data_IF_074766786778
#
_entry.id   IF_074766786778
#
_cell.length_a   1.000
_cell.length_b   1.000
_cell.length_c   1.000
_cell.angle_alpha   90.00
_cell.angle_beta   90.00
_cell.angle_gamma   90.00
#
_symmetry.space_group_name_H-M   'P 1'
#
loop_
_entity.id
_entity.type
_entity.pdbx_description
1 polymer ?
#
# COMPACT_ATOMS: atom_id res chain seq x y z
N UNK A 1 21.33 47.21 26.95
CA UNK A 1 20.54 46.63 26.02
C UNK A 1 21.28 45.21 25.57
N UNK A 2 20.53 44.06 26.23
CA UNK A 2 21.42 42.53 26.14
C UNK A 2 20.31 42.26 25.05
N UNK A 3 20.56 41.72 23.47
CA UNK A 3 20.87 41.01 22.46
C UNK A 3 20.65 39.43 22.88
N UNK A 4 19.44 39.04 23.79
CA UNK A 4 19.43 37.42 23.44
C UNK A 4 19.23 36.86 21.88
N UNK A 5 20.26 36.21 21.83
CA UNK A 5 20.74 35.33 20.31
C UNK A 5 19.82 34.23 20.96
N UNK A 6 18.92 33.88 19.62
CA UNK A 6 18.09 32.38 20.15
C UNK A 6 18.82 31.52 19.25
N UNK A 7 19.38 30.46 19.47
CA UNK A 7 20.00 29.19 18.62
C UNK A 7 18.93 28.65 18.38
N UNK A 8 18.99 28.39 17.05
CA UNK A 8 17.85 27.27 16.37
C UNK A 8 18.84 25.78 16.37
N UNK A 9 18.43 25.23 17.21
CA UNK A 9 19.06 23.87 17.19
C UNK A 9 17.87 22.90 16.18
N UNK A 10 18.68 22.84 14.46
CA UNK A 10 17.69 21.88 13.73
C UNK A 10 18.90 20.69 14.13
N UNK A 11 18.62 20.02 14.73
CA UNK A 11 18.80 18.21 15.01
C UNK A 11 17.28 17.69 14.50
N UNK A 12 17.48 17.58 13.21
CA UNK A 12 16.49 16.33 12.88
C UNK A 12 17.21 15.30 13.15
N UNK A 13 16.07 14.33 13.87
CA UNK A 13 17.04 12.89 14.31
C UNK A 13 16.75 12.26 13.04
N UNK A 14 17.25 10.98 12.58
CA UNK A 14 16.89 10.10 11.45
C UNK A 14 16.07 9.72 11.88
N UNK A 15 15.27 9.23 10.65
CA UNK A 15 13.79 8.59 10.74
C UNK A 15 14.15 7.38 11.04
N UNK A 16 13.78 6.49 12.45
CA UNK A 16 13.88 5.76 13.03
C UNK A 16 13.42 4.40 11.94
N UNK A 17 13.97 3.41 11.19
CA UNK A 17 13.44 2.60 10.64
C UNK A 17 13.15 1.40 11.45
N UNK A 18 11.67 1.73 12.25
CA UNK A 18 11.66 0.33 12.98
C UNK A 18 10.74 -0.55 12.15
N UNK A 19 11.61 -1.62 11.17
CA UNK A 19 10.50 -2.73 11.08
C UNK A 19 10.66 -3.55 12.10
N UNK A 20 10.03 -4.18 12.37
CA UNK A 20 9.91 -5.45 13.26
C UNK A 20 10.82 -6.64 12.76
N UNK A 21 11.70 -6.79 13.07
CA UNK A 21 12.71 -8.11 12.77
C UNK A 21 11.88 -9.59 12.93
N UNK A 22 10.48 -9.75 13.14
CA UNK A 22 9.40 -10.23 13.81
C UNK A 22 8.64 -10.49 12.63
N UNK A 23 8.84 -9.50 11.47
CA UNK A 23 7.44 -9.47 10.71
C UNK A 23 7.52 -10.81 9.65
N UNK A 24 6.64 -11.41 9.67
CA UNK A 24 6.41 -12.39 8.53
C UNK A 24 5.22 -11.99 7.92
N UNK A 25 4.86 -12.26 6.54
CA UNK A 25 3.77 -12.00 5.70
C UNK A 25 2.95 -12.70 5.84
N UNK A 26 1.40 -12.85 5.78
CA UNK A 26 0.58 -13.99 5.97
C UNK A 26 0.91 -14.71 4.84
N UNK A 27 0.65 -16.08 4.48
CA UNK A 27 0.70 -17.25 3.43
C UNK A 27 -0.02 -16.97 2.54
N UNK A 28 -1.36 -16.20 2.76
CA UNK A 28 -2.58 -16.09 1.69
C UNK A 28 -2.10 -14.73 0.83
N UNK A 29 -1.08 -13.54 1.64
CA UNK A 29 -1.33 -12.12 0.82
C UNK A 29 0.00 -12.72 0.04
N UNK A 30 0.77 -13.69 0.41
CA UNK A 30 1.99 -14.08 -0.41
C UNK A 30 1.52 -14.50 -1.43
N UNK A 31 0.44 -16.25 -1.31
CA UNK A 31 -0.15 -16.82 -2.53
C UNK A 31 -0.97 -15.95 -3.48
N UNK A 32 -1.51 -15.18 -3.26
CA UNK A 32 -2.49 -14.54 -3.86
C UNK A 32 -1.82 -12.92 -4.69
N UNK A 33 -0.55 -12.32 -4.40
CA UNK A 33 -0.47 -11.58 -4.38
C UNK A 33 1.57 -11.43 -5.03
N UNK A 34 1.48 -10.25 -6.07
CA UNK A 34 3.46 -10.20 -6.31
C UNK A 34 4.06 -9.00 -5.30
N UNK A 35 5.04 -9.01 -4.62
CA UNK A 35 5.71 -8.23 -4.56
C UNK A 35 6.16 -7.13 -5.08
N UNK A 36 5.95 -6.20 -4.96
CA UNK A 36 6.38 -4.47 -5.93
C UNK A 36 7.47 -3.72 -5.15
N UNK A 37 7.48 -3.33 -3.62
CA UNK A 37 8.51 -2.52 -3.31
C UNK A 37 8.35 -2.65 -1.90
N UNK A 38 9.15 -2.46 -1.15
CA UNK A 38 9.36 -2.28 0.35
C UNK A 38 9.76 -0.39 0.62
N UNK A 39 7.91 0.06 1.37
CA UNK A 39 8.58 1.23 1.20
C UNK A 39 8.89 1.33 2.65
N UNK A 40 8.80 2.70 3.08
CA UNK A 40 9.50 3.01 4.72
C UNK A 40 8.74 2.55 5.65
N UNK A 41 7.67 1.90 5.72
CA UNK A 41 6.91 1.22 6.71
C UNK A 41 6.15 0.07 6.47
N UNK A 42 5.58 0.28 5.15
CA UNK A 42 4.74 -1.23 4.81
C UNK A 42 5.33 -1.80 3.26
N UNK A 43 5.41 -2.75 2.87
CA UNK A 43 5.30 -3.78 2.08
C UNK A 43 4.22 -3.73 1.18
N UNK A 44 4.50 -3.18 0.11
CA UNK A 44 3.78 -2.67 -1.25
C UNK A 44 3.42 -4.06 -2.36
N UNK A 45 2.64 -4.86 -1.87
CA UNK A 45 2.09 -6.02 -3.19
C UNK A 45 0.51 -5.12 -4.17
N UNK A 46 0.97 -6.08 -5.40
CA UNK A 46 -0.26 -5.83 -6.26
C UNK A 46 -0.89 -6.98 -6.16
N UNK A 47 -2.27 -7.19 -6.21
CA UNK A 47 -3.14 -8.49 -6.17
C UNK A 47 -2.80 -8.94 -7.18
N UNK A 48 -2.52 -10.61 -7.84
CA UNK A 48 -2.72 -11.13 -9.38
C UNK A 48 -4.29 -11.68 -9.96
N UNK A 49 -4.57 -10.26 -9.90
CA UNK A 49 -6.07 -10.14 -10.71
C UNK A 49 -5.60 -8.69 -12.12
N UNK A 50 -5.59 -9.00 -12.92
CA UNK A 50 -5.73 -8.19 -13.94
C UNK A 50 -7.63 -6.99 -14.31
N UNK A 51 -8.72 -7.40 -13.52
CA UNK A 51 -9.49 -6.77 -14.05
C UNK A 51 -9.70 -5.51 -13.34
N UNK A 52 -8.98 -5.03 -12.23
CA UNK A 52 -8.46 -4.06 -12.23
C UNK A 52 -7.31 -3.65 -11.48
N UNK A 53 -6.80 -2.44 -11.48
CA UNK A 53 -5.33 -2.22 -10.80
C UNK A 53 -5.73 -2.46 -9.03
N UNK A 54 -4.98 -3.09 -8.58
CA UNK A 54 -5.42 -3.55 -6.97
C UNK A 54 -3.95 -3.96 -6.23
N UNK A 55 -3.81 -2.76 -5.64
CA UNK A 55 -2.70 -2.52 -4.59
C UNK A 55 -2.64 -2.89 -3.23
N UNK A 56 -2.03 -3.61 -2.58
CA UNK A 56 -2.51 -3.80 -1.00
C UNK A 56 -0.95 -3.33 0.34
N UNK A 57 -1.61 -2.30 0.80
CA UNK A 57 0.01 -1.98 1.94
C UNK A 57 -0.36 -3.11 2.74
N UNK A 58 0.66 -3.71 3.08
CA UNK A 58 0.92 -4.04 4.25
C UNK A 58 1.92 -3.58 5.56
N UNK A 59 1.95 -3.38 6.98
CA UNK A 59 2.43 -2.87 7.72
C UNK A 59 3.44 -3.57 8.13
N UNK A 60 4.52 -3.58 7.98
CA UNK A 60 5.84 -4.18 8.81
C UNK A 60 5.61 -4.73 9.42
N UNK A 61 4.61 -4.80 11.17
CA UNK A 61 4.59 -4.66 12.51
C UNK A 61 3.86 -6.05 12.57
N UNK A 62 4.92 -6.73 13.54
CA UNK A 62 4.17 -8.36 13.99
C UNK A 62 2.85 -8.16 14.90
N UNK A 63 1.92 -8.82 14.27
CA UNK A 63 0.31 -9.45 15.02
C UNK A 63 -0.26 -7.69 14.89
N UNK A 64 -0.30 -6.36 14.06
CA UNK A 64 -0.55 -5.76 13.50
C UNK A 64 -2.18 -6.56 13.05
N UNK A 65 -2.98 -5.82 13.68
CA UNK A 65 -4.54 -6.16 12.97
C UNK A 65 -5.31 -5.33 12.58
N UNK A 66 -5.43 -4.15 13.07
CA UNK A 66 -5.89 -2.79 12.93
C UNK A 66 -5.13 -1.54 13.27
N UNK A 67 -5.21 -0.74 12.20
CA UNK A 67 -4.74 0.73 11.90
C UNK A 67 -5.09 1.24 13.10
N UNK A 68 -5.53 1.41 13.87
CA UNK A 68 -6.06 1.94 15.01
C UNK A 68 -5.05 1.61 16.73
N UNK A 69 -4.78 0.49 16.65
CA UNK A 69 -4.16 -0.19 17.75
C UNK A 69 -2.79 0.26 17.32
N UNK A 70 -2.20 0.91 15.88
CA UNK A 70 -0.74 1.69 15.82
C UNK A 70 -0.78 2.72 16.50
N UNK A 71 0.81 3.15 16.93
CA UNK A 71 1.08 4.57 17.48
C UNK A 71 0.54 5.38 16.37
N UNK A 72 0.25 6.81 16.88
CA UNK A 72 -0.24 7.66 15.66
C UNK A 72 1.04 8.05 14.63
N UNK A 73 2.13 7.90 15.18
CA UNK A 73 3.25 8.19 13.91
C UNK A 73 3.25 7.34 13.17
N UNK A 74 3.03 6.06 13.62
CA UNK A 74 3.37 4.35 12.26
C UNK A 74 1.36 5.05 11.38
N UNK A 75 0.70 4.97 12.12
CA UNK A 75 -0.63 5.57 11.14
C UNK A 75 -0.34 6.52 10.57
N UNK A 76 -0.10 7.81 10.38
CA UNK A 76 0.34 8.60 9.55
C UNK A 76 1.33 8.22 8.41
N UNK A 77 2.49 7.28 8.81
CA UNK A 77 3.32 7.20 7.79
C UNK A 77 2.64 6.35 6.75
N UNK A 78 1.71 4.84 7.13
CA UNK A 78 1.32 4.03 6.53
C UNK A 78 0.06 5.29 5.60
N UNK A 79 -0.35 6.23 6.16
CA UNK A 79 -1.48 7.09 5.47
C UNK A 79 -0.39 7.95 4.20
N UNK A 80 0.66 8.11 4.37
CA UNK A 80 1.49 8.74 3.59
C UNK A 80 2.03 8.08 2.56
N UNK A 81 2.22 6.42 3.10
CA UNK A 81 2.38 5.24 1.96
C UNK A 81 1.40 5.41 0.67
N UNK A 82 -0.28 5.36 1.51
CA UNK A 82 -1.39 5.22 0.83
C UNK A 82 -1.51 6.13 0.39
N UNK A 83 -1.24 7.30 0.29
CA UNK A 83 -1.41 8.40 -0.74
C UNK A 83 -0.31 8.16 -1.82
N UNK A 84 0.98 7.84 -1.63
CA UNK A 84 1.83 7.86 -2.98
C UNK A 84 1.05 6.38 -3.64
N UNK A 85 0.92 5.31 -3.18
CA UNK A 85 0.57 4.51 -3.83
C UNK A 85 -0.71 5.12 -4.73
N UNK A 86 -2.09 5.70 -4.09
CA UNK A 86 -3.22 6.11 -4.69
C UNK A 86 -2.79 7.39 -6.06
N UNK A 87 -1.37 7.89 -5.26
CA UNK A 87 -1.27 8.86 -6.97
C UNK A 87 -0.67 7.85 -7.94
N UNK A 88 0.40 7.14 -7.64
CA UNK A 88 0.59 6.29 -8.46
C UNK A 88 -0.49 5.58 -9.76
N UNK A 89 -1.50 5.13 -8.62
CA UNK A 89 -2.21 4.16 -9.10
C UNK A 89 -3.53 5.22 -10.42
N UNK A 90 -3.24 6.80 -9.82
CA UNK A 90 -3.99 7.67 -10.65
C UNK A 90 -3.24 7.92 -12.08
N UNK A 91 -2.05 8.11 -11.77
CA UNK A 91 -1.14 8.07 -12.78
C UNK A 91 -1.14 7.29 -14.10
N UNK A 92 -1.21 6.09 -13.83
CA UNK A 92 -0.63 4.81 -14.61
C UNK A 92 -2.53 4.37 -15.00
N UNK A 93 -2.86 4.54 -14.61
CA UNK A 93 -4.45 4.03 -14.51
C UNK A 93 -5.33 4.93 -15.20
N UNK A 94 -5.41 6.32 -14.74
CA UNK A 94 -6.51 6.93 -14.74
C UNK A 94 -7.90 6.61 -14.82
N UNK A 95 -7.99 6.00 -13.20
CA UNK A 95 -9.55 5.93 -12.57
C UNK A 95 -10.27 6.32 -12.67
N UNK A 96 -11.91 6.07 -12.70
CA UNK A 96 -12.62 6.92 -12.33
C UNK A 96 -12.93 6.99 -10.92
N UNK A 97 -12.81 6.33 -10.05
CA UNK A 97 -12.71 6.86 -8.70
C UNK A 97 -11.52 5.28 -7.81
N UNK A 98 -11.15 5.63 -6.74
CA UNK A 98 -10.11 5.20 -6.10
C UNK A 98 -11.24 4.40 -5.04
N UNK A 99 -11.05 3.29 -4.58
CA UNK A 99 -11.38 2.76 -3.63
C UNK A 99 -10.39 1.96 -2.46
N UNK A 100 -9.96 2.32 -1.15
CA UNK A 100 -9.60 2.07 -0.30
C UNK A 100 -10.25 1.90 0.90
N UNK A 101 -9.90 0.48 1.60
CA UNK A 101 -10.19 0.21 2.63
C UNK A 101 -9.60 -1.03 3.31
N UNK A 102 -9.57 -1.32 4.50
CA UNK A 102 -9.24 -2.49 5.18
C UNK A 102 -10.24 -3.38 5.96
N UNK A 103 -10.29 -4.62 5.35
CA UNK A 103 -11.67 -5.29 5.94
C UNK A 103 -10.97 -6.35 6.73
N UNK A 104 -9.85 -7.47 6.74
CA UNK A 104 -9.62 -8.19 8.08
C UNK A 104 -10.17 -9.59 8.24
N UNK A 105 -11.38 -9.48 7.32
CA UNK A 105 -12.20 -11.11 7.70
C UNK A 105 -11.69 -12.06 7.74
N UNK A 106 -11.04 -12.67 6.37
CA UNK A 106 -10.24 -13.69 6.02
C UNK A 106 -8.93 -14.06 6.41
N UNK A 107 -8.27 -12.61 6.11
CA UNK A 107 -6.68 -12.56 6.71
C UNK A 107 -6.69 -11.25 7.75
N UNK A 108 -6.51 -11.78 9.07
CA UNK A 108 -6.60 -10.77 10.21
C UNK A 108 -5.08 -9.94 10.04
N UNK A 109 -4.17 -10.44 9.68
CA UNK A 109 -2.88 -9.10 9.13
C UNK A 109 -3.66 -7.74 8.44
N UNK A 110 -3.06 -6.56 9.46
CA UNK A 110 -3.21 -5.67 9.12
C UNK A 110 -3.00 -5.12 7.37
N UNK A 111 -3.76 -5.00 6.66
CA UNK A 111 -3.65 -4.76 5.18
C UNK A 111 -4.76 -3.55 4.38
N UNK A 112 -4.10 -2.59 3.45
CA UNK A 112 -4.77 -1.91 2.98
C UNK A 112 -4.69 -1.79 1.76
N UNK A 113 -5.87 -2.33 1.25
CA UNK A 113 -6.38 -2.30 -0.32
C UNK A 113 -6.35 -0.71 -0.96
N UNK A 114 -5.47 -0.32 -2.34
CA UNK A 114 -5.94 0.34 -2.79
C UNK A 114 -6.31 0.13 -4.40
N UNK A 115 -7.60 0.41 -4.84
CA UNK A 115 -8.00 -0.44 -6.39
C UNK A 115 -8.48 1.26 -7.02
N UNK A 116 -7.87 1.04 -7.96
CA UNK A 116 -8.32 2.08 -9.41
C UNK A 116 -9.69 1.36 -9.78
N UNK A 117 -10.65 2.03 -9.67
CA UNK A 117 -12.14 1.17 -10.39
C UNK A 117 -12.35 2.22 -11.34
N UNK A 118 -13.18 1.62 -12.59
CA UNK A 118 -14.09 2.30 -13.58
C UNK A 118 -15.22 1.59 -13.62
N UNK A 119 -15.87 2.60 -15.09
CA UNK A 119 -17.05 2.30 -14.48
C UNK A 119 -17.69 1.10 -16.08
N UNK A 120 -16.80 0.90 -16.16
CA UNK A 120 -17.17 -0.82 -17.24
C UNK A 120 -16.09 -2.02 -16.75
N UNK A 121 -15.46 -2.21 -15.06
CA UNK A 121 -15.01 -3.21 -14.54
C UNK A 121 -15.85 -3.57 -14.34
N UNK A 122 -15.89 -5.59 -14.08
CA UNK A 122 -16.59 -6.55 -13.90
C UNK A 122 -17.62 -6.61 -12.58
N UNK A 123 -17.31 -5.39 -11.85
CA UNK A 123 -17.52 -5.54 -10.61
C UNK A 123 -18.48 -3.92 -10.49
N UNK A 124 -18.35 -3.12 -11.27
CA UNK A 124 -19.32 -1.64 -10.98
C UNK A 124 -20.27 -1.56 -10.87
N UNK A 125 -20.88 -0.92 -10.02
CA UNK A 125 -20.48 0.00 -8.98
C UNK A 125 -20.63 -0.64 -7.98
N UNK A 126 -20.81 -2.20 -7.64
CA UNK A 126 -20.23 -2.47 -6.58
C UNK A 126 -18.83 -2.70 -6.17
N UNK A 127 -18.31 -3.50 -4.75
CA UNK A 127 -17.01 -3.51 -4.66
C UNK A 127 -16.67 -4.52 -5.41
N UNK A 128 -15.05 -4.76 -5.08
CA UNK A 128 -14.43 -5.81 -6.42
C UNK A 128 -14.12 -7.53 -5.05
N UNK A 129 -14.21 -6.87 -4.10
CA UNK A 129 -14.32 -8.26 -2.66
C UNK A 129 -15.28 -8.46 -2.57
N UNK A 130 -14.82 -10.47 -2.90
CA UNK A 130 -15.89 -11.27 -2.94
C UNK A 130 -16.84 -10.86 -4.72
N UNK A 131 -16.90 -10.21 -5.52
CA UNK A 131 -17.50 -9.99 -6.56
C UNK A 131 -16.17 -10.30 -8.10
N UNK A 132 -15.10 -10.17 -8.26
CA UNK A 132 -14.21 -10.55 -9.02
C UNK A 132 -13.51 -12.29 -9.41
N UNK A 133 -14.08 -12.66 -9.89
CA UNK A 133 -13.16 -14.12 -10.22
C UNK A 133 -12.17 -13.89 -10.72
N UNK A 134 -11.43 -14.45 -10.13
CA UNK A 134 -9.82 -14.45 -10.41
C UNK A 134 -9.23 -14.86 -12.07
N UNK A 135 -8.41 -13.46 -12.56
CA UNK A 135 -8.26 -13.48 -13.47
C UNK A 135 -6.65 -12.73 -13.64
N UNK A 136 -5.59 -14.21 -13.60
CA UNK A 136 -4.47 -13.44 -13.42
C UNK A 136 -3.94 -13.21 -14.67
N UNK A 137 -3.12 -12.15 -14.88
CA UNK A 137 -1.65 -11.71 -15.31
C UNK A 137 -1.16 -13.29 -16.07
N UNK A 138 -0.62 -13.25 -17.56
CA UNK A 138 0.53 -13.97 -17.99
C UNK A 138 1.89 -13.70 -17.11
N UNK A 139 2.76 -14.46 -17.60
CA UNK A 139 4.30 -13.58 -16.90
C UNK A 139 4.73 -12.75 -17.62
N UNK A 140 4.48 -12.43 -18.84
CA UNK A 140 4.88 -10.91 -19.38
C UNK A 140 3.80 -9.74 -18.85
N UNK A 141 2.97 -9.90 -19.08
CA UNK A 141 1.98 -9.10 -18.61
C UNK A 141 2.20 -8.03 -17.20
N UNK A 142 2.94 -9.79 -16.18
CA UNK A 142 2.99 -9.22 -15.14
C UNK A 142 4.60 -8.31 -14.86
N UNK A 143 5.45 -8.81 -15.51
CA UNK A 143 6.82 -8.27 -15.69
C UNK A 143 6.54 -7.21 -16.11
N UNK A 144 6.02 -6.84 -17.46
CA UNK A 144 5.82 -5.55 -17.51
C UNK A 144 4.97 -4.65 -16.41
N UNK A 145 3.93 -5.04 -16.15
CA UNK A 145 2.74 -4.30 -14.94
C UNK A 145 3.94 -3.90 -13.89
N UNK A 146 4.70 -4.50 -13.33
CA UNK A 146 5.56 -4.62 -12.46
C UNK A 146 6.62 -3.92 -12.66
N UNK A 147 7.47 -3.75 -13.64
CA UNK A 147 8.18 -2.45 -14.08
C UNK A 147 7.74 -0.91 -13.91
N UNK A 148 6.28 -0.58 -14.95
CA UNK A 148 5.92 0.35 -14.95
C UNK A 148 5.29 1.13 -13.32
N UNK A 149 5.01 0.12 -12.79
CA UNK A 149 4.35 0.61 -11.29
C UNK A 149 5.95 0.97 -10.23
N UNK A 150 6.87 0.07 -10.55
CA UNK A 150 8.19 0.43 -10.05
C UNK A 150 9.08 1.82 -10.41
N UNK A 151 9.14 2.15 -11.95
CA UNK A 151 9.66 3.35 -12.28
C UNK A 151 9.05 4.16 -11.88
N UNK A 152 7.84 4.58 -11.51
CA UNK A 152 6.90 5.44 -10.77
C UNK A 152 7.11 5.50 -9.50
N UNK A 153 7.46 4.29 -8.59
CA UNK A 153 7.90 5.13 -7.32
C UNK A 153 9.06 5.02 -6.96
N UNK A 154 9.95 5.04 -7.97
CA UNK A 154 11.33 5.28 -7.77
C UNK A 154 11.75 6.78 -8.50
N UNK A 155 10.66 7.46 -9.33
CA UNK A 155 10.76 8.71 -9.89
C UNK A 155 10.87 9.58 -9.00
#
# INVERSE_FOLDING_TARGET
MNKTTIREDKTMAPANKHTDDTFVLDARLEADCEWVADMGLCKLLMMNNKSVPWFILVPRIASATELTHLPMAQQLQVLQEMNEVAAMVTQLYTPHKLNIGALGNVVSQLHIHVIGRFTHDPAWPGPVWGQLAPNAYSDEQLAKHLDAVRGVLEG
#
